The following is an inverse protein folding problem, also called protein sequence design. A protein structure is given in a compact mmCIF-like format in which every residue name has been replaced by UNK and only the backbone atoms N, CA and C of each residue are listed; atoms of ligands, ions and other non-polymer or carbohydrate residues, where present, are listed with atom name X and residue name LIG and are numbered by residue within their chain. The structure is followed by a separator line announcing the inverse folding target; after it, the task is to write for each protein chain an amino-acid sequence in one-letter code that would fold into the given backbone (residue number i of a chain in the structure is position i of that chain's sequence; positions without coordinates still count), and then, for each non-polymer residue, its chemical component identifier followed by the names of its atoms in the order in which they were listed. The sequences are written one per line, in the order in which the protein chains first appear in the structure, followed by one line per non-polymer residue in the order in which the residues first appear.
data_IF_834624705678
#
_entry.id   IF_834624705678
#
_cell.length_a   1.000
_cell.length_b   1.000
_cell.length_c   1.000
_cell.angle_alpha   90.00
_cell.angle_beta   90.00
_cell.angle_gamma   90.00
#
_symmetry.space_group_name_H-M   'P 1'
#
loop_
_entity.id
_entity.type
_entity.pdbx_description
1 polymer ?
#
# COMPACT_ATOMS: atom_id res chain seq x y z
N UNK A 1 6.02 -20.73 -3.61
CA UNK A 1 5.37 -19.71 -3.66
C UNK A 1 5.35 -18.51 -4.36
N UNK A 2 5.07 -18.30 -5.45
CA UNK A 2 5.77 -17.20 -6.44
C UNK A 2 5.70 -15.68 -6.22
N UNK A 3 6.49 -15.89 -6.26
CA UNK A 3 7.04 -13.84 -5.80
C UNK A 3 5.72 -12.97 -6.49
N UNK A 4 4.73 -12.72 -5.94
CA UNK A 4 4.13 -12.12 -6.27
C UNK A 4 4.21 -10.54 -5.93
N UNK A 5 3.66 -9.56 -6.96
CA UNK A 5 3.86 -8.03 -6.75
C UNK A 5 3.80 -7.49 -5.54
N UNK A 6 5.01 -6.67 -5.04
CA UNK A 6 5.00 -6.31 -3.67
C UNK A 6 4.11 -5.92 -3.12
N UNK A 7 3.63 -7.07 -2.28
CA UNK A 7 2.69 -6.61 -0.92
C UNK A 7 2.36 -5.43 -0.44
N UNK A 8 1.04 -4.60 -0.46
CA UNK A 8 0.56 -3.60 -0.09
C UNK A 8 1.17 -3.94 1.66
N UNK A 9 0.82 -4.69 2.22
CA UNK A 9 1.49 -5.07 3.82
C UNK A 9 2.79 -4.62 3.36
N UNK A 10 3.50 -5.08 2.83
CA UNK A 10 5.49 -5.21 2.77
C UNK A 10 5.44 -3.69 3.09
N UNK A 11 4.92 -3.08 1.73
CA UNK A 11 5.09 -1.71 1.34
C UNK A 11 4.87 -0.72 2.42
N UNK A 12 3.80 -0.82 2.98
CA UNK A 12 3.46 -0.29 4.66
C UNK A 12 4.43 -0.96 5.92
N UNK A 13 5.14 -1.58 5.19
CA UNK A 13 5.88 -2.50 6.59
C UNK A 13 5.31 -3.14 7.63
N UNK A 14 3.91 -3.58 7.65
CA UNK A 14 2.83 -4.04 8.22
C UNK A 14 2.70 -5.63 8.24
N UNK A 15 2.30 -6.05 9.29
CA UNK A 15 1.76 -7.55 9.09
C UNK A 15 0.42 -7.94 8.42
N UNK A 16 -0.21 -8.60 7.75
CA UNK A 16 -1.43 -9.01 6.68
C UNK A 16 -2.79 -9.28 7.80
N UNK A 17 -2.22 -9.52 9.38
CA UNK A 17 -3.37 -9.26 10.34
C UNK A 17 -3.59 -7.92 10.63
N UNK A 18 -2.69 -6.79 10.56
CA UNK A 18 -2.92 -5.62 11.03
C UNK A 18 -3.77 -5.05 10.42
N UNK A 19 -4.35 -4.14 11.52
CA UNK A 19 -6.02 -3.52 11.67
C UNK A 19 -5.71 -2.34 10.76
N UNK A 20 -6.68 -1.73 10.49
CA UNK A 20 -7.18 -0.66 10.05
C UNK A 20 -6.71 0.44 10.95
N UNK A 21 -6.31 0.92 12.35
CA UNK A 21 -5.41 1.84 13.00
C UNK A 21 -4.44 1.58 12.51
N UNK A 22 -3.35 0.41 12.86
CA UNK A 22 -2.05 0.23 12.24
C UNK A 22 -2.00 0.49 11.40
N UNK A 23 -2.37 0.35 9.82
CA UNK A 23 -2.28 0.46 8.75
C UNK A 23 -2.32 2.16 8.59
N UNK A 24 -3.17 3.04 9.32
CA UNK A 24 -2.83 4.79 8.98
C UNK A 24 -1.95 4.76 10.27
N UNK A 25 -1.24 4.30 11.10
CA UNK A 25 -0.12 4.43 11.78
C UNK A 25 1.13 4.67 11.33
N UNK A 26 0.93 3.22 10.66
CA UNK A 26 2.41 2.79 9.42
C UNK A 26 2.13 4.37 8.22
N UNK A 27 1.06 4.35 7.57
CA UNK A 27 0.77 5.12 6.37
C UNK A 27 1.26 6.66 7.24
N UNK A 28 0.81 7.11 8.09
CA UNK A 28 1.39 8.24 9.06
C UNK A 28 3.14 8.44 9.33
N UNK A 29 3.33 7.06 9.58
CA UNK A 29 5.03 7.27 10.12
C UNK A 29 5.76 7.44 8.82
N UNK A 30 5.84 6.32 7.71
CA UNK A 30 6.19 6.49 6.47
C UNK A 30 5.90 8.25 5.91
N UNK A 31 4.92 8.57 5.68
CA UNK A 31 4.34 9.75 4.91
C UNK A 31 5.07 11.19 5.38
N UNK A 32 5.68 10.85 6.83
CA UNK A 32 7.14 11.54 7.44
C UNK A 32 8.39 11.17 6.84
N UNK A 33 8.48 9.90 7.07
CA UNK A 33 9.73 9.64 6.50
C UNK A 33 10.11 10.21 5.06
N UNK A 34 9.20 9.98 4.19
CA UNK A 34 9.05 9.82 2.71
C UNK A 34 8.87 11.41 2.19
N UNK A 35 8.24 12.06 3.34
CA UNK A 35 7.71 13.34 2.81
C UNK A 35 8.70 14.48 2.19
N UNK A 36 8.25 14.72 1.22
CA UNK A 36 8.99 16.20 -0.21
C UNK A 36 9.75 16.91 0.83
N UNK A 37 9.14 17.38 2.06
CA UNK A 37 9.91 19.12 2.59
C UNK A 37 10.98 17.83 3.35
N UNK A 38 11.24 16.78 3.92
CA UNK A 38 12.16 16.15 5.07
C UNK A 38 13.14 15.54 3.83
N UNK A 39 12.60 14.68 2.78
CA UNK A 39 13.64 13.40 2.14
C UNK A 39 13.24 14.11 0.56
N UNK A 40 14.10 14.81 -0.24
CA UNK A 40 14.31 15.35 -1.52
C UNK A 40 14.95 14.33 -2.65
N UNK A 41 15.04 12.70 -2.33
CA UNK A 41 15.24 11.81 -2.90
C UNK A 41 14.26 11.75 -4.11
N UNK A 42 15.04 11.40 -5.15
CA UNK A 42 13.92 11.19 -6.24
C UNK A 42 13.03 9.84 -5.89
N UNK A 43 13.59 8.43 -5.21
CA UNK A 43 12.84 7.52 -5.16
C UNK A 43 11.61 7.71 -3.83
N UNK A 44 11.45 9.08 -3.05
CA UNK A 44 10.54 9.34 -1.84
C UNK A 44 9.51 9.77 -2.51
N UNK A 45 9.17 9.95 -3.80
CA UNK A 45 7.71 10.22 -4.67
C UNK A 45 7.25 8.99 -4.91
N UNK A 46 8.39 8.25 -5.63
CA UNK A 46 7.85 6.76 -6.23
C UNK A 46 6.85 5.85 -5.00
N UNK A 47 7.92 5.87 -4.04
CA UNK A 47 7.78 5.00 -2.44
C UNK A 47 6.14 5.83 -1.76
N UNK A 48 6.32 6.92 -1.76
CA UNK A 48 4.85 7.67 -1.54
C UNK A 48 3.90 7.07 -2.36
N UNK A 49 3.95 7.61 -3.88
CA UNK A 49 2.83 6.56 -4.32
C UNK A 49 2.66 5.31 -3.78
N UNK A 50 3.50 4.18 -4.12
CA UNK A 50 3.29 3.24 -3.38
C UNK A 50 2.43 2.74 -1.91
N UNK A 51 2.85 4.00 -1.09
CA UNK A 51 2.32 3.84 0.34
C UNK A 51 1.13 4.21 0.26
N UNK A 52 0.68 5.30 -0.28
CA UNK A 52 -0.42 5.61 -0.78
C UNK A 52 -1.58 4.46 -1.16
N UNK A 53 -1.22 4.19 -2.50
CA UNK A 53 -1.73 2.91 -2.76
C UNK A 53 -1.88 1.65 -2.07
N UNK A 54 -0.93 1.08 -1.59
CA UNK A 54 -1.37 0.37 -0.12
C UNK A 54 -2.29 0.46 0.44
N UNK A 55 -2.02 2.01 1.03
CA UNK A 55 -3.45 2.64 2.47
C UNK A 55 -4.69 2.09 1.81
N UNK A 56 -4.78 3.06 0.37
CA UNK A 56 -6.17 3.09 -0.42
C UNK A 56 -6.94 1.61 0.03
N UNK A 57 -6.02 0.59 -0.30
CA UNK A 57 -6.29 -0.98 -0.47
C UNK A 57 -7.07 -1.26 1.04
N UNK A 58 -5.60 -0.93 1.51
CA UNK A 58 -5.67 -1.98 3.04
C UNK A 58 -6.46 -1.13 4.04
N UNK A 59 -6.67 0.41 3.70
CA UNK A 59 -7.37 0.93 4.45
C UNK A 59 -9.15 0.78 4.82
N UNK A 60 -9.58 0.53 3.36
CA UNK A 60 -10.94 0.01 2.86
C UNK A 60 -10.78 -1.40 2.95
N UNK A 61 -11.92 -1.45 4.05
CA UNK A 61 -12.41 -2.86 4.04
C UNK A 61 -12.77 -4.07 2.92
N UNK A 62 -13.47 -3.33 2.16
CA UNK A 62 -13.98 -3.40 0.80
C UNK A 62 -13.14 -3.60 -0.07
N UNK A 63 -12.18 -2.57 -0.47
CA UNK A 63 -10.95 -3.52 -1.34
C UNK A 63 -10.32 -4.21 -0.57
N UNK A 64 -10.09 -4.19 0.50
CA UNK A 64 -9.07 -5.23 1.56
C UNK A 64 -9.15 -6.52 0.92
N UNK A 65 -11.00 -7.16 1.48
CA UNK A 65 -11.72 -8.16 1.14
C UNK A 65 -11.57 -8.45 -0.78
N UNK A 66 -11.73 -7.47 -1.24
CA UNK A 66 -11.70 -7.90 -3.21
C UNK A 66 -10.17 -8.29 -3.18
N UNK A 67 -9.23 -7.50 -2.91
CA UNK A 67 -7.47 -7.80 -2.93
C UNK A 67 -7.15 -9.33 -2.30
N UNK A 68 -8.31 -9.78 -0.91
CA UNK A 68 -7.95 -10.97 -0.32
C UNK A 68 -8.62 -12.01 -1.45
N UNK A 69 -9.99 -12.21 -1.93
CA UNK A 69 -10.94 -12.75 -2.85
C UNK A 69 -10.27 -12.87 -4.22
N UNK A 70 -9.58 -11.54 -5.25
CA UNK A 70 -9.16 -11.63 -6.29
C UNK A 70 -8.35 -11.75 -6.69
N UNK A 71 -7.02 -11.52 -5.36
CA UNK A 71 -5.51 -11.43 -5.63
C UNK A 71 -5.39 -10.05 -6.03
N UNK A 72 -4.36 -9.48 -6.72
CA UNK A 72 -3.96 -8.64 -7.60
C UNK A 72 -4.72 -8.23 -8.82
N UNK A 73 -5.49 -9.34 -9.52
CA UNK A 73 -5.68 -9.40 -10.72
C UNK A 73 -7.45 -8.77 -10.49
N UNK A 74 -7.89 -8.70 -9.13
CA UNK A 74 -8.95 -8.26 -9.49
C UNK A 74 -8.83 -6.36 -8.72
N UNK A 75 -7.51 -5.73 -8.99
CA UNK A 75 -7.40 -4.31 -9.07
C UNK A 75 -6.78 -3.90 -9.63
N UNK A 76 -5.99 -4.45 -10.52
CA UNK A 76 -5.15 -4.40 -11.40
C UNK A 76 -6.47 -3.91 -13.13
N UNK A 77 -7.73 -4.76 -12.42
CA UNK A 77 -8.18 -5.21 -14.31
C UNK A 77 -9.22 -3.80 -14.38
N UNK A 78 -9.17 -2.83 -13.44
CA UNK A 78 -9.90 -1.57 -13.98
C UNK A 78 -9.08 -0.76 -14.99
N UNK A 79 -7.72 -1.17 -15.66
CA UNK A 79 -7.18 -0.11 -16.68
C UNK A 79 -6.75 -1.04 -17.49
N UNK A 80 -7.99 -1.18 -18.05
CA UNK A 80 -7.10 -1.32 -19.49
C UNK A 80 -7.98 -2.44 -20.64
N UNK A 81 -8.41 -2.15 -22.25
CA UNK A 81 -7.42 -1.31 -23.37
C UNK A 81 -8.34 -0.25 -22.99
#
# INVERSE_FOLDING_TARGET
MPPAQRDFYEVLGIARNASADDIKRAYRKLAMEYHPDRNSSADAAERFKEINRAYEVLSDGDKRSAYDRFGHAGVDGAGGP
#
